data_IF_496856354052
#
_entry.id   IF_496856354052
#
_cell.length_a   1.000
_cell.length_b   1.000
_cell.length_c   1.000
_cell.angle_alpha   90.00
_cell.angle_beta   90.00
_cell.angle_gamma   90.00
#
_symmetry.space_group_name_H-M   'P 1'
#
loop_
_entity.id
_entity.type
_entity.pdbx_description
1 polymer ?
#
# COMPACT_ATOMS: atom_id res chain seq x y z
N UNK A 1 26.63 28.60 -22.00
CA UNK A 1 25.56 28.92 -22.26
C UNK A 1 24.31 27.87 -22.20
N UNK A 2 23.47 28.01 -21.13
CA UNK A 2 22.46 27.37 -21.07
C UNK A 2 22.32 25.74 -21.26
N UNK A 3 21.79 25.31 -19.68
CA UNK A 3 20.80 24.60 -19.32
C UNK A 3 20.24 23.64 -19.80
N UNK A 4 19.73 22.52 -19.51
CA UNK A 4 18.61 21.42 -18.96
C UNK A 4 19.35 20.34 -19.17
N UNK A 5 18.95 18.69 -18.17
CA UNK A 5 18.17 18.84 -16.97
C UNK A 5 18.55 17.93 -16.05
N UNK A 6 18.41 18.11 -14.93
CA UNK A 6 18.60 17.26 -13.70
C UNK A 6 17.87 15.99 -13.59
N UNK A 7 17.81 14.90 -13.36
CA UNK A 7 17.34 14.09 -13.06
C UNK A 7 18.86 13.48 -11.55
N UNK A 8 18.83 13.90 -10.56
CA UNK A 8 19.34 13.14 -9.24
C UNK A 8 18.23 12.49 -9.03
N UNK A 9 18.42 11.00 -8.43
CA UNK A 9 16.96 10.39 -8.13
C UNK A 9 17.96 10.19 -6.69
N UNK A 10 17.11 11.13 -5.75
CA UNK A 10 17.81 11.08 -4.40
C UNK A 10 17.16 9.80 -3.66
N UNK A 11 17.81 9.05 -3.66
CA UNK A 11 17.77 7.77 -2.94
C UNK A 11 18.89 8.30 -1.26
N UNK A 12 17.80 8.46 -0.65
CA UNK A 12 18.27 9.44 1.03
C UNK A 12 18.39 8.34 1.79
N UNK A 13 19.21 7.70 2.16
CA UNK A 13 20.09 7.08 2.99
C UNK A 13 20.68 8.04 3.99
N UNK A 14 19.62 7.79 4.97
CA UNK A 14 20.41 8.77 6.39
C UNK A 14 20.85 7.80 8.00
N UNK A 15 21.79 7.26 7.39
CA UNK A 15 22.15 6.47 8.51
C UNK A 15 22.84 7.81 9.28
N UNK A 16 22.10 8.00 10.50
CA UNK A 16 22.68 9.10 11.59
C UNK A 16 22.88 7.78 12.90
N UNK A 17 24.00 7.79 13.23
CA UNK A 17 24.22 7.06 14.79
C UNK A 17 24.58 8.35 15.82
N UNK A 18 23.50 8.09 16.57
CA UNK A 18 23.99 8.45 18.31
C UNK A 18 24.00 9.80 18.54
N UNK A 19 22.73 10.46 19.41
CA UNK A 19 23.08 10.40 20.66
C UNK A 19 21.82 10.09 21.51
N UNK A 20 21.67 9.21 22.16
CA UNK A 20 20.15 9.26 23.16
C UNK A 20 20.01 10.13 24.13
N UNK A 21 18.37 10.51 23.93
CA UNK A 21 17.78 11.21 25.21
C UNK A 21 16.71 9.77 25.43
N UNK A 22 16.59 8.98 26.67
CA UNK A 22 15.08 8.76 26.87
C UNK A 22 14.30 7.48 26.21
N UNK A 23 14.78 6.63 26.12
CA UNK A 23 14.21 5.16 24.66
C UNK A 23 12.94 4.93 25.85
N UNK A 24 11.53 5.75 26.24
CA UNK A 24 11.14 5.77 26.92
C UNK A 24 9.36 6.22 25.84
N UNK A 25 9.72 6.73 24.89
CA UNK A 25 8.31 7.25 24.56
C UNK A 25 7.99 7.04 22.40
N UNK A 26 8.88 6.76 22.01
CA UNK A 26 9.14 6.89 20.85
C UNK A 26 8.52 5.35 20.57
N UNK A 27 8.79 4.20 21.16
CA UNK A 27 8.58 2.64 21.30
C UNK A 27 6.65 2.86 21.34
N UNK A 28 6.16 3.57 22.37
CA UNK A 28 4.57 3.27 22.88
C UNK A 28 3.62 3.75 21.70
N UNK A 29 4.17 4.55 20.69
CA UNK A 29 3.47 4.91 19.52
C UNK A 29 3.45 4.20 18.68
N UNK A 30 2.41 3.45 17.52
CA UNK A 30 2.52 3.31 16.31
C UNK A 30 1.85 3.89 15.23
N UNK A 31 2.55 4.00 14.38
CA UNK A 31 2.01 4.92 13.04
C UNK A 31 2.08 4.13 12.16
N UNK A 32 1.87 4.20 10.71
CA UNK A 32 1.49 3.24 9.39
C UNK A 32 2.79 3.29 9.15
N UNK A 33 3.78 4.38 9.04
CA UNK A 33 5.10 4.72 8.14
C UNK A 33 6.26 3.77 9.00
N UNK A 34 5.88 3.88 10.45
CA UNK A 34 6.70 3.01 10.99
C UNK A 34 6.71 1.70 11.11
N UNK A 35 5.27 1.08 10.62
CA UNK A 35 4.88 -0.31 10.41
C UNK A 35 5.64 -0.72 9.01
N UNK A 36 5.29 0.34 8.21
CA UNK A 36 5.81 -0.17 6.88
C UNK A 36 7.38 -0.62 6.72
N UNK A 37 8.01 0.62 7.38
CA UNK A 37 9.61 0.59 7.44
C UNK A 37 9.95 -0.55 8.42
N UNK A 38 9.50 -1.07 9.32
CA UNK A 38 10.04 -2.39 10.16
C UNK A 38 9.64 -3.45 9.36
N UNK A 39 8.53 -3.52 8.83
CA UNK A 39 8.47 -4.30 8.22
C UNK A 39 9.18 -5.21 6.69
N UNK A 40 9.35 -3.63 6.33
CA UNK A 40 10.21 -3.87 5.09
C UNK A 40 12.09 -4.09 5.48
N UNK A 41 12.04 -3.79 6.54
CA UNK A 41 13.62 -4.40 7.26
C UNK A 41 13.59 -5.77 7.72
N UNK A 42 12.46 -6.11 8.02
CA UNK A 42 12.46 -7.51 8.56
C UNK A 42 12.07 -8.22 7.35
N UNK A 43 11.75 -8.26 5.95
CA UNK A 43 11.16 -9.06 4.84
C UNK A 43 12.51 -9.55 4.21
N UNK A 44 12.59 -10.54 4.09
CA UNK A 44 13.34 -11.57 3.53
C UNK A 44 13.41 -11.42 2.05
N UNK A 45 12.25 -10.97 1.10
CA UNK A 45 12.62 -10.90 0.35
C UNK A 45 13.17 -9.63 -0.16
N UNK A 46 13.44 -8.83 0.45
CA UNK A 46 14.25 -7.52 0.29
C UNK A 46 15.22 -7.79 0.37
N UNK A 47 15.77 -8.67 1.62
CA UNK A 47 17.36 -8.76 1.54
C UNK A 47 17.86 -9.58 0.55
N UNK A 48 17.25 -10.70 0.05
CA UNK A 48 17.62 -11.14 -0.89
C UNK A 48 17.62 -10.41 -2.31
N UNK A 49 16.63 -9.30 -2.64
CA UNK A 49 16.64 -8.68 -3.92
C UNK A 49 17.37 -7.24 -3.65
N UNK A 50 17.97 -7.32 -2.39
CA UNK A 50 19.47 -6.54 -1.78
C UNK A 50 20.54 -6.61 -2.28
N UNK A 51 20.53 -7.94 -2.26
CA UNK A 51 21.64 -8.61 -2.26
C UNK A 51 22.41 -8.95 -3.19
N UNK A 52 21.74 -9.37 -4.41
CA UNK A 52 21.42 -8.90 -5.72
C UNK A 52 21.28 -7.96 -6.41
N UNK A 53 20.90 -6.56 -5.91
CA UNK A 53 20.91 -5.28 -6.30
C UNK A 53 22.71 -5.03 -6.18
N UNK A 54 23.44 -5.63 -4.74
CA UNK A 54 24.63 -4.83 -4.39
C UNK A 54 25.74 -5.53 -5.43
N UNK A 55 25.00 -7.31 -5.82
CA UNK A 55 26.04 -7.74 -6.93
C UNK A 55 26.08 -7.36 -8.16
N UNK A 56 24.84 -6.90 -8.82
CA UNK A 56 24.89 -6.09 -9.95
C UNK A 56 25.74 -5.04 -10.09
N UNK A 57 25.70 -3.61 -8.89
CA UNK A 57 26.00 -2.94 -8.41
C UNK A 57 27.88 -3.56 -8.46
N UNK A 58 27.99 -4.40 -8.27
CA UNK A 58 29.72 -4.72 -8.41
C UNK A 58 30.04 -5.17 -9.70
N UNK A 59 29.28 -5.73 -10.34
CA UNK A 59 29.38 -6.07 -11.78
C UNK A 59 29.70 -4.57 -12.75
N UNK A 60 28.73 -4.01 -12.65
CA UNK A 60 28.68 -2.62 -12.87
C UNK A 60 30.29 -1.85 -12.88
N UNK A 61 30.44 -2.23 -11.50
CA UNK A 61 31.89 -1.41 -11.53
C UNK A 61 33.05 -1.74 -11.92
N UNK A 62 33.06 -3.30 -12.12
CA UNK A 62 33.89 -3.71 -12.72
C UNK A 62 34.00 -3.63 -14.54
N UNK A 63 32.78 -3.83 -15.08
CA UNK A 63 32.38 -3.57 -16.58
C UNK A 63 33.23 -1.94 -16.63
N UNK A 64 33.14 -0.70 -15.95
CA UNK A 64 33.28 0.46 -16.12
C UNK A 64 34.84 0.46 -15.63
N UNK A 65 35.25 0.14 -14.72
CA UNK A 65 36.48 -0.54 -14.90
C UNK A 65 37.53 -0.49 -15.79
N UNK A 66 37.27 -2.10 -16.51
CA UNK A 66 37.32 -2.11 -17.60
C UNK A 66 37.33 -1.34 -18.80
N UNK A 67 36.83 -0.39 -18.68
CA UNK A 67 36.43 0.62 -19.96
C UNK A 67 37.69 1.59 -20.05
N UNK A 68 38.06 2.21 -18.57
CA UNK A 68 39.23 3.07 -18.91
C UNK A 68 40.47 2.03 -19.49
N UNK A 69 40.93 0.57 -19.22
CA UNK A 69 42.26 0.14 -19.91
C UNK A 69 41.16 0.22 -21.34
N UNK A 70 40.44 -0.75 -21.91
CA UNK A 70 40.05 -0.37 -23.21
C UNK A 70 40.18 0.81 -23.56
N UNK A 71 39.91 1.87 -23.14
CA UNK A 71 39.80 3.12 -24.23
C UNK A 71 41.64 3.73 -24.39
N UNK A 72 42.39 2.99 -23.30
CA UNK A 72 43.62 3.51 -23.12
C UNK A 72 44.40 2.47 -24.56
N UNK A 73 43.90 1.16 -24.64
CA UNK A 73 43.96 0.45 -25.75
C UNK A 73 43.77 0.78 -27.18
N UNK A 74 42.87 1.92 -27.36
CA UNK A 74 42.29 2.10 -28.48
C UNK A 74 43.10 3.07 -29.35
N UNK A 75 44.39 3.47 -28.58
CA UNK A 75 45.56 4.30 -28.80
C UNK A 75 46.44 3.38 -30.02
N UNK A 76 46.38 2.08 -29.48
CA UNK A 76 47.10 0.97 -30.27
C UNK A 76 46.72 -0.14 -31.14
N UNK A 77 45.57 -0.43 -30.51
CA UNK A 77 44.28 -1.83 -31.45
C UNK A 77 43.04 -0.97 -31.67
N UNK A 78 42.67 -0.63 -32.98
CA UNK A 78 41.39 0.00 -33.20
C UNK A 78 40.69 -1.58 -34.02
N UNK A 79 39.48 -1.94 -32.78
CA UNK A 79 38.75 -3.08 -32.90
C UNK A 79 37.21 -3.01 -32.67
N UNK A 80 36.32 -3.88 -33.47
CA UNK A 80 35.25 -3.56 -32.82
C UNK A 80 35.14 -3.91 -31.67
N UNK A 81 35.37 -5.36 -31.42
CA UNK A 81 35.55 -5.84 -30.13
C UNK A 81 35.85 -4.88 -28.88
N UNK A 82 37.18 -3.83 -28.80
CA UNK A 82 37.30 -2.79 -27.87
C UNK A 82 36.38 -1.83 -27.97
N UNK A 83 35.41 -1.22 -29.10
CA UNK A 83 34.21 -0.46 -29.14
C UNK A 83 32.78 -0.90 -28.12
N UNK A 84 32.91 -2.31 -28.55
CA UNK A 84 31.54 -2.88 -28.07
C UNK A 84 32.13 -2.73 -26.05
N UNK A 85 32.97 -3.07 -26.18
CA UNK A 85 33.35 -3.15 -24.09
C UNK A 85 33.79 -1.80 -23.81
N UNK A 86 33.69 -0.71 -24.72
CA UNK A 86 33.94 0.43 -24.03
C UNK A 86 32.26 1.17 -24.32
N UNK A 87 31.22 1.02 -25.19
CA UNK A 87 29.88 1.62 -25.13
C UNK A 87 28.78 0.71 -24.71
N UNK A 88 28.67 -0.48 -25.82
CA UNK A 88 27.77 -1.07 -25.47
C UNK A 88 27.43 -2.32 -24.30
N UNK A 89 28.85 -2.83 -23.89
CA UNK A 89 28.90 -3.72 -22.70
C UNK A 89 28.41 -2.62 -21.21
N UNK A 90 28.97 -1.49 -20.96
CA UNK A 90 28.51 -0.37 -19.88
C UNK A 90 26.79 -0.23 -20.14
N UNK A 91 26.53 0.13 -21.37
CA UNK A 91 25.50 0.74 -21.35
C UNK A 91 24.38 -0.49 -21.06
N UNK A 92 24.16 -2.09 -21.90
CA UNK A 92 23.46 -3.22 -21.45
C UNK A 92 23.60 -2.93 -20.12
N UNK A 93 24.76 -3.00 -19.11
CA UNK A 93 25.05 -3.51 -17.28
C UNK A 93 24.07 -2.74 -16.87
N UNK A 94 24.22 -1.24 -17.33
CA UNK A 94 23.09 -0.24 -16.59
C UNK A 94 21.80 -0.43 -16.74
N UNK A 95 21.45 -0.56 -18.11
CA UNK A 95 20.16 -1.04 -17.93
C UNK A 95 19.58 -2.68 -16.86
N UNK A 96 20.31 -3.11 -16.93
CA UNK A 96 20.26 -4.87 -15.84
C UNK A 96 20.36 -4.55 -14.76
N UNK A 97 21.24 -3.29 -14.29
CA UNK A 97 21.19 -2.69 -13.01
C UNK A 97 20.01 -1.93 -12.78
N UNK A 98 19.68 -1.00 -13.43
CA UNK A 98 18.51 -0.14 -13.16
C UNK A 98 17.36 -0.91 -13.06
N UNK A 99 17.13 -1.96 -14.00
CA UNK A 99 16.05 -3.39 -14.29
C UNK A 99 16.24 -3.91 -13.01
N UNK A 100 16.99 -4.14 -12.28
CA UNK A 100 17.44 -4.92 -10.86
C UNK A 100 16.87 -3.89 -9.51
N UNK A 101 17.52 -2.97 -9.73
CA UNK A 101 16.92 -1.67 -8.73
C UNK A 101 15.38 -1.49 -8.98
N UNK A 102 14.93 -1.02 -9.90
CA UNK A 102 13.25 -0.96 -10.19
C UNK A 102 12.58 -2.11 -9.81
N UNK A 103 12.98 -3.32 -9.92
CA UNK A 103 12.09 -4.78 -9.38
C UNK A 103 12.00 -4.54 -7.97
N UNK A 104 13.92 -4.54 -7.16
CA UNK A 104 13.81 -4.66 -6.00
C UNK A 104 12.41 -3.50 -5.14
N UNK A 105 12.47 -2.07 -5.65
CA UNK A 105 11.37 -0.99 -5.74
C UNK A 105 9.73 -1.30 -5.59
N UNK A 106 9.59 -2.53 -6.97
CA UNK A 106 8.60 -2.79 -6.90
C UNK A 106 8.11 -3.93 -5.84
N UNK A 107 8.80 -4.29 -5.52
CA UNK A 107 8.78 -6.00 -3.57
C UNK A 107 8.77 -4.80 -2.93
N UNK A 108 9.57 -4.30 -3.24
CA UNK A 108 9.06 -2.80 -1.89
C UNK A 108 7.68 -2.03 -1.60
N UNK A 109 7.19 -1.43 -2.45
CA UNK A 109 6.08 -1.21 -2.40
C UNK A 109 5.04 -2.16 -2.08
N UNK A 110 4.95 -3.55 -2.46
CA UNK A 110 4.25 -4.45 -2.31
C UNK A 110 4.32 -4.93 -0.38
N UNK A 111 5.61 -4.74 -0.18
CA UNK A 111 5.47 -5.46 1.52
C UNK A 111 5.10 -4.13 2.45
N UNK A 112 5.36 -2.53 1.64
CA UNK A 112 4.67 -1.17 1.83
C UNK A 112 3.30 -1.01 2.04
N UNK A 113 2.31 -1.88 0.57
CA UNK A 113 1.00 -1.76 0.81
C UNK A 113 0.46 -2.74 1.81
N UNK A 114 1.45 -4.01 1.89
CA UNK A 114 0.54 -5.34 2.76
C UNK A 114 0.67 -4.40 4.61
N UNK A 115 1.84 -4.01 4.38
CA UNK A 115 2.16 -3.07 6.08
C UNK A 115 1.10 -2.53 6.71
N UNK A 116 0.96 -1.26 5.65
CA UNK A 116 -0.52 -0.36 5.33
C UNK A 116 -2.02 -1.07 5.56
N UNK A 117 -2.04 -2.19 4.85
CA UNK A 117 -3.53 -2.67 5.24
C UNK A 117 -3.09 -4.02 6.90
N UNK A 118 -2.67 -4.12 6.94
CA UNK A 118 -2.23 -4.54 8.46
C UNK A 118 -2.80 -3.50 9.36
N UNK A 119 -1.77 -2.33 9.28
CA UNK A 119 -2.30 -1.40 9.95
C UNK A 119 -3.73 -0.58 9.99
N UNK A 120 -4.27 -0.81 8.69
CA UNK A 120 -5.74 -0.08 8.60
C UNK A 120 -6.78 -1.35 9.48
N UNK A 121 -6.40 -2.30 9.30
CA UNK A 121 -7.24 -3.46 10.13
C UNK A 121 -7.29 -3.23 11.62
N UNK A 122 -5.98 -3.08 11.86
CA UNK A 122 -5.90 -2.58 13.03
C UNK A 122 -5.99 -1.86 14.10
N UNK A 123 -6.47 -0.33 13.21
CA UNK A 123 -7.11 0.75 13.37
C UNK A 123 -8.83 0.73 13.25
N UNK A 124 -9.40 -0.06 12.62
CA UNK A 124 -10.49 -0.72 12.57
C UNK A 124 -11.25 -1.60 14.07
N UNK A 125 -10.00 -2.82 13.72
CA UNK A 125 -10.08 -2.71 15.33
C UNK A 125 -10.40 -1.65 16.55
N UNK A 126 -9.25 -1.27 16.60
CA UNK A 126 -9.18 -0.23 17.73
C UNK A 126 -10.47 0.61 18.33
N UNK A 127 -10.72 1.26 16.79
CA UNK A 127 -12.07 1.75 16.65
C UNK A 127 -13.13 1.18 17.30
N UNK A 128 -13.67 -0.39 16.40
CA UNK A 128 -14.87 -1.10 16.64
C UNK A 128 -14.70 -1.37 17.96
N UNK A 129 -13.45 -1.91 19.48
CA UNK A 129 -13.13 -2.00 20.28
C UNK A 129 -13.62 -1.06 21.07
N UNK A 130 -13.07 0.35 21.01
CA UNK A 130 -13.64 1.25 21.83
C UNK A 130 -15.11 1.43 21.54
N UNK A 131 -15.73 2.14 19.81
CA UNK A 131 -17.19 2.40 20.24
C UNK A 131 -18.03 1.11 20.95
N UNK A 132 -17.84 -0.19 20.95
CA UNK A 132 -18.14 -1.36 21.24
C UNK A 132 -18.18 -1.41 22.73
N UNK A 133 -16.78 -0.95 23.43
CA UNK A 133 -17.00 -0.89 24.76
C UNK A 133 -18.12 0.45 25.22
N UNK A 134 -17.88 1.04 25.03
CA UNK A 134 -18.97 2.86 25.19
C UNK A 134 -20.19 2.18 25.16
N UNK A 135 -20.47 1.52 24.05
CA UNK A 135 -22.18 1.05 24.20
C UNK A 135 -22.34 -0.24 24.93
N UNK A 136 -21.65 -0.76 25.30
CA UNK A 136 -21.94 -2.01 26.14
C UNK A 136 -21.80 -1.62 27.36
N UNK A 137 -20.97 -0.38 27.99
CA UNK A 137 -21.19 0.25 29.47
C UNK A 137 -22.59 0.93 29.45
N UNK A 138 -23.14 1.68 28.15
CA UNK A 138 -24.22 2.60 27.80
C UNK A 138 -25.48 1.30 28.47
N UNK A 139 -25.36 0.18 27.58
CA UNK A 139 -26.41 -0.70 27.30
C UNK A 139 -26.93 -1.42 28.88
N UNK A 140 -25.71 -1.71 29.59
CA UNK A 140 -25.62 -2.03 31.30
C UNK A 140 -26.19 -1.16 31.94
N UNK A 141 -25.99 0.21 32.05
CA UNK A 141 -26.61 1.34 32.37
C UNK A 141 -27.62 1.43 32.28
N UNK A 142 -28.68 0.96 31.51
CA UNK A 142 -29.58 0.94 30.71
C UNK A 142 -30.97 0.01 31.32
N UNK A 143 -30.01 -1.48 31.47
CA UNK A 143 -30.31 -2.71 32.03
C UNK A 143 -30.65 -2.54 33.64
N UNK A 144 -29.55 -1.37 33.97
CA UNK A 144 -29.35 -1.78 35.30
C UNK A 144 -30.93 -0.73 36.17
N UNK A 145 -31.05 0.32 35.19
CA UNK A 145 -32.23 1.19 35.31
C UNK A 145 -33.11 0.54 35.56
N UNK A 146 -33.60 -0.11 34.12
CA UNK A 146 -34.56 -0.86 34.34
C UNK A 146 -35.33 -1.85 34.68
N UNK A 147 -34.34 -2.38 35.41
CA UNK A 147 -34.95 -3.55 36.76
C UNK A 147 -34.93 -2.88 38.18
N UNK A 148 -34.65 -1.47 38.71
CA UNK A 148 -34.70 -1.29 39.31
C UNK A 148 -35.89 -0.63 39.27
N UNK A 149 -36.57 -0.02 37.97
CA UNK A 149 -37.72 0.27 37.72
C UNK A 149 -39.01 -0.63 37.73
N UNK A 150 -38.59 -1.59 37.38
CA UNK A 150 -39.53 -2.89 37.52
C UNK A 150 -39.50 -3.39 39.23
N UNK A 151 -38.44 -3.35 39.62
CA UNK A 151 -38.94 -3.72 41.52
C UNK A 151 -39.82 -1.91 41.95
N UNK A 152 -40.02 -1.39 41.06
CA UNK A 152 -40.76 -0.35 41.88
C UNK A 152 -42.18 -0.69 41.18
N UNK A 153 -42.45 -1.41 40.35
CA UNK A 153 -43.73 -2.02 39.29
C UNK A 153 -44.06 -0.82 38.26
N UNK A 154 -42.46 0.23 37.74
CA UNK A 154 -42.47 1.43 36.87
C UNK A 154 -42.14 0.87 35.57
N UNK A 155 -42.10 -0.18 35.40
CA UNK A 155 -41.38 -1.13 33.68
C UNK A 155 -41.66 -2.72 34.21
N UNK A 156 -42.24 -3.68 32.63
CA UNK A 156 -42.52 -5.05 32.66
C UNK A 156 -41.35 -5.69 32.72
N UNK A 157 -41.49 -6.96 32.98
CA UNK A 157 -40.15 -7.86 33.29
C UNK A 157 -40.28 -8.13 31.65
N UNK A 158 -40.73 -8.15 30.55
CA UNK A 158 -40.42 -8.19 29.17
C UNK A 158 -39.56 -7.22 28.91
N UNK A 159 -39.45 -5.92 29.37
CA UNK A 159 -38.72 -4.46 29.16
C UNK A 159 -37.58 -5.24 29.73
N UNK A 160 -37.18 -5.65 30.97
CA UNK A 160 -35.96 -6.09 31.29
C UNK A 160 -35.22 -7.20 30.90
N UNK A 161 -36.20 -7.91 30.50
CA UNK A 161 -35.47 -8.78 29.63
C UNK A 161 -35.09 -8.42 27.97
N UNK A 162 -35.12 -7.63 27.39
CA UNK A 162 -35.19 -6.91 26.33
C UNK A 162 -33.73 -6.41 26.40
N UNK A 163 -33.88 -5.45 27.60
CA UNK A 163 -32.50 -4.25 27.79
C UNK A 163 -31.29 -5.66 28.86
N UNK A 164 -31.72 -6.72 29.33
CA UNK A 164 -30.83 -7.41 29.54
C UNK A 164 -30.16 -8.50 27.81
N UNK A 165 -30.69 -8.67 26.92
CA UNK A 165 -30.65 -9.49 26.04
C UNK A 165 -29.60 -8.19 25.05
N UNK A 166 -29.59 -6.59 25.04
CA UNK A 166 -29.17 -5.90 24.63
C UNK A 166 -27.67 -5.87 24.48
N UNK A 167 -27.79 -5.74 26.28
CA UNK A 167 -26.35 -5.60 26.93
C UNK A 167 -25.14 -7.30 26.29
N UNK A 168 -26.04 -8.22 26.76
CA UNK A 168 -25.25 -9.50 26.65
C UNK A 168 -24.96 -9.44 24.89
N UNK A 169 -25.62 -9.23 23.90
CA UNK A 169 -25.39 -8.88 22.83
C UNK A 169 -24.20 -8.11 22.11
N UNK A 170 -24.57 -6.81 23.19
CA UNK A 170 -23.07 -5.91 22.83
C UNK A 170 -22.07 -6.21 23.78
N UNK A 171 -22.26 -6.82 24.87
CA UNK A 171 -20.86 -7.46 25.69
C UNK A 171 -20.16 -8.92 24.64
N UNK A 172 -20.63 -9.73 23.75
CA UNK A 172 -20.43 -10.55 22.68
C UNK A 172 -19.60 -9.73 21.73
N UNK A 173 -20.58 -8.47 21.33
CA UNK A 173 -19.79 -8.34 19.89
C UNK A 173 -18.61 -7.67 20.53
N UNK A 174 -18.41 -6.82 21.84
CA UNK A 174 -17.19 -6.34 22.30
C UNK A 174 -15.70 -7.25 22.53
N UNK A 175 -16.90 -8.53 22.93
CA UNK A 175 -15.30 -9.42 23.27
C UNK A 175 -14.22 -10.13 22.17
N UNK A 176 -15.59 -10.50 21.11
CA UNK A 176 -15.24 -10.43 19.72
C UNK A 176 -14.64 -9.72 18.93
N UNK A 177 -14.42 -8.42 19.15
CA UNK A 177 -14.35 -6.97 19.08
C UNK A 177 -12.50 -7.16 19.17
N UNK A 178 -12.27 -7.17 20.17
CA UNK A 178 -11.24 -7.67 21.19
C UNK A 178 -10.17 -8.29 20.62
N UNK A 179 -10.66 -9.73 19.92
CA UNK A 179 -10.32 -11.06 19.76
C UNK A 179 -9.64 -10.74 19.11
N UNK A 180 -10.59 -9.92 17.89
CA UNK A 180 -10.04 -9.45 16.83
C UNK A 180 -8.64 -8.60 16.01
N UNK A 181 -8.58 -7.78 17.30
CA UNK A 181 -7.78 -6.39 17.35
C UNK A 181 -6.89 -7.20 17.54
N UNK A 182 -6.90 -8.47 18.55
CA UNK A 182 -5.69 -8.66 19.43
C UNK A 182 -4.93 -9.93 18.53
N UNK A 183 -5.82 -10.44 17.45
CA UNK A 183 -5.16 -11.08 15.87
C UNK A 183 -4.84 -9.65 15.28
N UNK A 184 -5.13 -8.52 14.73
CA UNK A 184 -4.60 -7.87 14.16
C UNK A 184 -2.93 -7.32 14.58
N UNK A 185 -2.56 -7.44 16.12
CA UNK A 185 -1.59 -7.32 16.79
C UNK A 185 -0.58 -8.45 16.59
N UNK A 186 -0.81 -9.53 16.82
CA UNK A 186 -0.24 -10.93 16.57
C UNK A 186 0.57 -10.46 14.81
N UNK A 187 -0.40 -10.14 14.07
CA UNK A 187 0.11 -10.61 12.52
C UNK A 187 0.28 -8.90 12.02
N UNK A 188 0.43 -7.47 12.59
CA UNK A 188 1.10 -6.59 12.27
C UNK A 188 2.99 -6.92 13.31
N UNK A 189 2.61 -7.37 14.38
CA UNK A 189 4.41 -7.83 15.18
C UNK A 189 5.03 -8.95 14.32
N UNK A 190 4.10 -9.87 13.97
CA UNK A 190 5.24 -10.70 13.45
C UNK A 190 5.70 -10.40 11.53
N UNK A 191 4.88 -9.23 11.14
CA UNK A 191 5.43 -8.58 9.92
C UNK A 191 6.35 -7.68 10.32
N UNK A 192 6.10 -6.81 11.07
CA UNK A 192 7.46 -5.94 11.47
C UNK A 192 9.38 -6.67 12.34
N UNK A 193 8.83 -7.70 12.92
CA UNK A 193 9.86 -8.79 13.25
C UNK A 193 9.89 -8.45 15.29
N UNK A 194 8.77 -8.38 15.89
CA UNK A 194 8.23 -7.93 16.99
C UNK A 194 7.68 -8.95 18.06
N UNK A 195 7.68 -9.16 19.39
CA UNK A 195 6.96 -10.06 19.96
C UNK A 195 5.73 -10.24 19.61
N UNK A 196 5.53 -11.07 19.83
CA UNK A 196 3.67 -11.22 19.35
C UNK A 196 2.44 -10.51 20.04
N UNK A 197 2.70 -10.60 21.32
CA UNK A 197 2.13 -10.32 22.52
C UNK A 197 3.11 -8.41 22.50
N UNK A 198 3.33 -7.88 21.97
CA UNK A 198 3.60 -6.23 22.09
C UNK A 198 2.59 -5.66 21.82
N UNK A 199 1.86 -5.20 22.84
CA UNK A 199 1.12 -4.02 22.55
C UNK A 199 1.93 -2.13 22.48
N UNK A 200 0.94 -1.45 22.20
CA UNK A 200 1.31 -0.25 21.97
C UNK A 200 0.49 0.69 22.38
N UNK A 201 0.66 1.86 23.44
CA UNK A 201 0.55 2.99 24.10
C UNK A 201 -1.16 3.45 23.02
N UNK A 202 -0.73 3.53 22.15
CA UNK A 202 -1.37 4.79 21.28
C UNK A 202 -1.12 4.39 19.70
N UNK A 203 -2.54 4.35 18.90
CA UNK A 203 -2.35 4.19 17.59
C UNK A 203 -2.54 5.43 17.11
N UNK A 204 -1.96 6.35 15.77
CA UNK A 204 -1.85 7.34 15.39
C UNK A 204 -2.62 7.05 14.03
N UNK A 205 -3.60 7.81 13.73
CA UNK A 205 -4.60 8.04 12.77
C UNK A 205 -4.40 9.39 11.60
N UNK A 206 -4.11 10.13 12.16
CA UNK A 206 -4.57 11.79 11.96
C UNK A 206 -3.64 11.99 10.52
N UNK A 207 -3.01 11.19 10.05
CA UNK A 207 -2.53 10.82 8.65
C UNK A 207 -3.53 10.08 7.58
N UNK A 208 -4.50 9.38 8.20
CA UNK A 208 -5.22 8.46 7.48
C UNK A 208 -6.55 9.08 6.92
N UNK A 209 -6.39 10.19 6.17
CA UNK A 209 -7.72 10.41 5.79
C UNK A 209 -7.93 10.57 4.31
N UNK A 210 -8.67 10.15 3.75
CA UNK A 210 -9.09 9.57 2.53
C UNK A 210 -9.45 11.27 1.48
N UNK A 211 -8.81 11.72 0.33
CA UNK A 211 -9.54 12.41 -0.70
C UNK A 211 -10.63 12.35 -0.67
N UNK A 212 -11.55 13.67 -0.72
CA UNK A 212 -12.67 13.76 -0.94
C UNK A 212 -12.80 13.00 -2.71
N UNK A 213 -12.23 13.36 -3.23
CA UNK A 213 -12.36 13.39 -4.65
C UNK A 213 -10.67 12.64 -5.24
N UNK A 214 -11.57 11.80 -6.34
CA UNK A 214 -10.02 10.99 -7.23
C UNK A 214 -10.03 11.51 -8.20
N UNK A 215 -8.25 11.31 -9.25
CA UNK A 215 -8.15 11.87 -10.42
C UNK A 215 -9.01 11.10 -11.56
N UNK A 216 -8.67 11.59 -12.98
CA UNK A 216 -9.52 10.59 -13.78
C UNK A 216 -8.85 9.62 -13.84
N UNK A 217 -9.53 8.50 -14.66
CA UNK A 217 -8.97 7.73 -15.31
C UNK A 217 -7.95 7.70 -16.00
N UNK A 218 -7.87 8.98 -16.85
CA UNK A 218 -6.94 9.62 -17.60
C UNK A 218 -5.54 9.81 -17.44
N UNK A 219 -5.65 10.58 -16.43
CA UNK A 219 -4.76 10.93 -15.35
C UNK A 219 -3.95 10.28 -15.12
N UNK A 220 -4.43 8.91 -14.02
CA UNK A 220 -4.21 7.96 -13.69
C UNK A 220 -3.27 6.77 -14.92
N UNK A 221 -4.07 6.51 -16.16
CA UNK A 221 -2.89 6.22 -17.28
C UNK A 221 -1.78 6.59 -17.21
N UNK A 222 -2.02 7.84 -17.64
CA UNK A 222 -0.97 9.01 -18.50
C UNK A 222 0.35 8.86 -17.28
N UNK A 223 -0.08 9.04 -15.74
CA UNK A 223 1.05 8.62 -15.00
C UNK A 223 1.74 6.93 -15.03
N UNK A 224 1.07 6.11 -14.75
CA UNK A 224 1.51 5.07 -15.26
C UNK A 224 1.79 4.46 -16.37
N UNK A 225 1.60 5.20 -17.48
CA UNK A 225 2.30 5.01 -18.54
C UNK A 225 3.85 5.65 -19.10
N UNK A 226 4.28 6.16 -18.06
CA UNK A 226 5.32 7.26 -17.63
C UNK A 226 6.35 6.45 -16.68
N UNK A 227 5.48 5.56 -15.34
CA UNK A 227 6.69 5.37 -14.54
C UNK A 227 6.46 3.79 -14.10
N UNK A 228 5.85 2.64 -15.00
CA UNK A 228 5.54 1.51 -14.82
C UNK A 228 6.44 1.16 -15.08
N UNK A 229 7.13 0.25 -14.12
CA UNK A 229 8.51 -0.31 -14.11
C UNK A 229 8.35 -1.29 -15.40
N UNK A 230 7.62 -2.10 -15.65
CA UNK A 230 7.60 -3.14 -16.87
C UNK A 230 7.23 -2.26 -18.52
N UNK A 231 7.47 -0.59 -18.33
CA UNK A 231 6.99 -0.25 -19.45
C UNK A 231 9.14 0.41 -19.16
N UNK A 232 9.35 1.11 -18.30
CA UNK A 232 10.82 1.35 -18.16
C UNK A 232 11.63 0.66 -18.39
N UNK A 233 10.96 -1.11 -18.15
CA UNK A 233 11.97 -2.29 -18.27
C UNK A 233 11.99 -2.30 -19.76
N UNK A 234 10.80 -2.79 -20.73
CA UNK A 234 10.70 -3.00 -21.74
C UNK A 234 11.34 -1.85 -22.82
N UNK A 235 10.88 -0.72 -22.71
CA UNK A 235 11.95 0.61 -23.37
C UNK A 235 13.16 0.13 -23.36
N UNK A 236 13.93 0.21 -22.06
CA UNK A 236 15.19 -0.04 -21.89
C UNK A 236 15.54 -0.86 -22.65
N UNK A 237 15.11 -2.27 -22.67
CA UNK A 237 15.70 -3.70 -23.41
C UNK A 237 15.36 -3.47 -25.44
N UNK A 238 13.96 -3.00 -25.42
CA UNK A 238 14.44 -2.52 -26.88
C UNK A 238 15.70 -1.57 -27.20
N UNK A 239 15.85 -0.23 -26.23
CA UNK A 239 16.80 0.59 -26.80
C UNK A 239 18.45 0.07 -26.87
N UNK A 240 18.39 -1.13 -25.80
CA UNK A 240 19.64 -2.27 -25.83
C UNK A 240 19.26 -2.65 -27.40
N UNK A 241 18.70 -3.15 -27.61
CA UNK A 241 18.32 -4.34 -29.22
C UNK A 241 18.78 -2.85 -29.91
N UNK A 242 18.43 -2.06 -30.44
CA UNK A 242 18.41 -0.92 -31.18
C UNK A 242 20.49 -0.61 -31.19
N UNK A 243 20.88 -0.26 -30.23
CA UNK A 243 21.97 -0.14 -30.21
C UNK A 243 22.98 -1.24 -30.19
N UNK A 244 22.89 -2.76 -30.00
CA UNK A 244 23.28 -3.88 -30.69
C UNK A 244 23.34 -3.84 -31.68
N UNK A 245 21.92 -3.47 -32.75
CA UNK A 245 22.08 -3.43 -34.01
C UNK A 245 23.29 -2.57 -34.59
N UNK A 246 22.96 -1.17 -34.08
CA UNK A 246 23.98 -0.15 -34.43
C UNK A 246 25.32 -1.01 -34.37
N UNK A 247 26.20 -0.79 -33.16
CA UNK A 247 27.17 -1.50 -33.54
C UNK A 247 27.61 -2.89 -33.69
N UNK A 248 26.69 -4.17 -34.21
CA UNK A 248 26.53 -5.05 -34.83
C UNK A 248 27.03 -5.06 -36.40
N UNK A 249 26.83 -4.10 -36.71
CA UNK A 249 26.94 -3.27 -38.80
C UNK A 249 27.77 -2.92 -38.43
N UNK A 250 28.64 -2.79 -37.84
CA UNK A 250 30.42 -2.32 -37.51
C UNK A 250 31.29 -3.43 -37.88
N UNK A 251 30.93 -4.74 -37.42
CA UNK A 251 31.26 -5.84 -37.05
C UNK A 251 32.24 -6.59 -38.70
N UNK A 252 31.29 -6.65 -39.31
CA UNK A 252 31.27 -7.48 -40.79
C UNK A 252 30.33 -7.18 -42.04
N UNK A 253 30.58 -6.47 -43.10
CA UNK A 253 30.14 -5.80 -44.41
C UNK A 253 29.22 -7.28 -44.82
N UNK A 254 30.31 -8.11 -44.92
CA UNK A 254 30.07 -9.31 -45.67
C UNK A 254 29.03 -10.22 -44.68
N UNK A 255 27.85 -10.37 -44.98
CA UNK A 255 26.97 -11.71 -44.62
C UNK A 255 25.97 -10.32 -43.83
N UNK A 256 26.09 -9.08 -43.72
CA UNK A 256 25.25 -7.97 -42.96
C UNK A 256 23.73 -8.35 -42.76
N UNK A 257 23.27 -8.24 -44.39
CA UNK A 257 21.53 -8.97 -44.47
C UNK A 257 21.08 -9.58 -43.78
N UNK A 258 21.60 -10.85 -43.74
CA UNK A 258 20.93 -11.69 -42.18
C UNK A 258 21.24 -11.71 -41.31
N UNK A 259 22.26 -10.91 -40.33
CA UNK A 259 22.83 -10.64 -39.33
C UNK A 259 21.56 -9.20 -39.39
N UNK A 260 21.81 -8.34 -39.80
CA UNK A 260 20.44 -7.38 -40.16
C UNK A 260 18.96 -7.47 -39.36
N UNK A 261 18.74 -8.34 -40.60
CA UNK A 261 16.97 -9.41 -40.51
C UNK A 261 16.62 -9.57 -39.11
N UNK A 262 18.37 -10.56 -38.47
CA UNK A 262 18.02 -11.20 -37.51
C UNK A 262 18.03 -10.30 -36.21
N UNK A 263 18.90 -9.08 -36.52
CA UNK A 263 18.17 -8.25 -35.16
C UNK A 263 16.97 -6.95 -35.47
N UNK A 264 16.54 -6.88 -36.62
CA UNK A 264 15.07 -6.48 -36.91
C UNK A 264 14.32 -7.04 -36.44
N UNK A 265 14.20 -8.42 -36.65
CA UNK A 265 13.39 -9.46 -36.07
C UNK A 265 13.15 -8.77 -34.30
N UNK A 266 14.41 -9.23 -33.59
CA UNK A 266 14.49 -9.14 -32.61
C UNK A 266 14.17 -7.75 -31.70
N UNK A 267 14.83 -6.75 -32.40
CA UNK A 267 13.87 -5.04 -32.31
C UNK A 267 12.44 -5.01 -32.58
N UNK A 268 11.44 -5.81 -33.45
CA UNK A 268 10.16 -6.43 -33.58
C UNK A 268 9.05 -6.44 -32.39
N UNK A 269 10.05 -7.61 -31.84
CA UNK A 269 9.85 -8.96 -30.84
C UNK A 269 9.36 -7.42 -29.20
N UNK A 270 10.72 -6.90 -29.52
CA UNK A 270 11.14 -6.15 -28.05
C UNK A 270 9.76 -4.65 -28.30
N UNK A 271 9.53 -4.42 -29.40
CA UNK A 271 8.55 -3.11 -29.91
C UNK A 271 7.29 -3.99 -29.31
N UNK A 272 7.05 -5.08 -29.79
CA UNK A 272 5.66 -5.48 -29.44
C UNK A 272 5.45 -5.74 -27.51
N UNK A 273 6.66 -6.17 -27.22
CA UNK A 273 6.52 -6.56 -25.88
C UNK A 273 6.67 -5.34 -25.31
N UNK A 274 7.05 -4.11 -25.61
CA UNK A 274 6.52 -2.66 -25.20
C UNK A 274 5.00 -2.21 -25.35
N UNK A 275 4.41 -2.62 -26.34
CA UNK A 275 2.91 -1.91 -26.32
C UNK A 275 2.33 -2.96 -25.56
N UNK A 276 2.48 -4.40 -25.79
CA UNK A 276 2.15 -5.44 -24.46
C UNK A 276 1.83 -4.70 -22.68
N UNK A 277 2.93 -4.49 -22.77
CA UNK A 277 3.17 -3.84 -21.05
C UNK A 277 2.46 -2.59 -21.08
N UNK A 278 2.24 -1.69 -22.01
CA UNK A 278 1.54 -0.49 -22.05
C UNK A 278 0.35 -0.95 -22.04
N UNK A 279 -0.45 -1.85 -22.93
CA UNK A 279 -1.89 -2.20 -22.84
C UNK A 279 -2.42 -3.20 -21.32
N UNK A 280 -1.04 -4.10 -21.11
CA UNK A 280 -1.49 -4.33 -19.41
C UNK A 280 -1.63 -3.56 -18.53
N UNK A 281 -0.38 -2.63 -18.50
CA UNK A 281 -0.92 -1.42 -17.79
C UNK A 281 -1.95 -0.59 -17.68
N UNK A 282 -2.27 -0.05 -18.70
CA UNK A 282 -3.63 0.11 -18.84
C UNK A 282 -5.24 -0.58 -18.54
N UNK A 283 -5.37 -1.46 -18.37
CA UNK A 283 -5.65 -2.76 -18.21
C UNK A 283 -5.77 -2.82 -16.34
N UNK A 284 -4.76 -2.87 -15.99
CA UNK A 284 -4.29 -2.49 -14.53
C UNK A 284 -5.02 -1.71 -13.57
N UNK A 285 -4.40 -0.65 -14.19
CA UNK A 285 -4.81 0.60 -14.11
C UNK A 285 -6.49 1.15 -14.02
N UNK A 286 -7.25 0.93 -15.24
CA UNK A 286 -8.57 0.56 -15.56
C UNK A 286 -9.53 -0.25 -14.14
N UNK A 287 -8.94 -1.30 -14.03
CA UNK A 287 -8.90 -2.13 -12.86
C UNK A 287 -9.04 -1.60 -11.44
N UNK A 288 -7.80 -1.48 -11.62
CA UNK A 288 -7.33 -0.31 -10.14
C UNK A 288 -8.98 0.64 -9.92
N UNK A 289 -8.56 1.47 -10.80
CA UNK A 289 -9.73 2.51 -10.69
C UNK A 289 -10.81 2.43 -10.42
N UNK A 290 -11.63 1.34 -11.01
CA UNK A 290 -13.01 0.56 -10.48
C UNK A 290 -13.40 0.20 -9.24
N UNK A 291 -12.31 0.07 -8.62
CA UNK A 291 -12.65 -0.57 -7.39
C UNK A 291 -12.01 0.56 -6.48
N UNK A 292 -11.20 1.83 -6.99
CA UNK A 292 -11.23 2.67 -6.20
C UNK A 292 -12.79 3.36 -6.51
N UNK A 293 -13.10 3.70 -7.56
CA UNK A 293 -14.81 4.53 -7.53
C UNK A 293 -15.69 3.37 -6.63
N UNK A 294 -15.63 2.45 -6.73
CA UNK A 294 -16.74 1.72 -6.15
C UNK A 294 -16.44 2.15 -4.32
N UNK A 295 -14.62 1.88 -3.95
CA UNK A 295 -14.42 2.43 -2.39
C UNK A 295 -15.13 3.59 -2.50
N UNK A 296 -15.16 4.70 -3.51
CA UNK A 296 -15.33 6.26 -3.02
C UNK A 296 -17.29 6.33 -2.95
N UNK A 297 -17.88 5.46 -3.93
CA UNK A 297 -19.44 5.09 -3.72
C UNK A 297 -19.79 4.49 -2.02
N UNK A 298 -18.78 3.78 -2.06
CA UNK A 298 -19.31 2.97 -0.43
C UNK A 298 -19.05 4.15 0.51
N UNK A 299 -17.77 4.99 0.53
CA UNK A 299 -17.57 5.86 1.91
C UNK A 299 -18.88 7.08 1.41
N UNK A 300 -19.20 7.45 0.41
CA UNK A 300 -20.30 8.71 0.44
C UNK A 300 -22.02 7.57 0.60
N UNK A 301 -22.21 6.65 0.73
CA UNK A 301 -23.15 5.85 1.35
C UNK A 301 -22.85 5.61 2.50
N UNK A 302 -21.91 5.48 3.24
CA UNK A 302 -21.77 5.14 4.50
C UNK A 302 -22.07 6.61 5.42
N UNK A 303 -21.41 7.93 4.50
CA UNK A 303 -21.69 9.03 5.37
C UNK A 303 -22.94 9.05 5.57
N UNK A 304 -23.90 8.95 4.35
CA UNK A 304 -24.98 9.58 4.23
C UNK A 304 -26.18 8.32 5.69
N UNK A 305 -25.85 7.09 5.24
CA UNK A 305 -26.30 6.18 6.45
C UNK A 305 -25.95 6.83 8.05
N UNK A 306 -24.88 6.78 8.26
CA UNK A 306 -24.01 7.30 9.43
C UNK A 306 -24.69 8.62 9.98
N UNK A 307 -25.06 9.33 8.81
CA UNK A 307 -25.62 10.89 8.72
C UNK A 307 -26.78 10.80 9.71
N UNK A 308 -27.94 9.72 8.87
CA UNK A 308 -29.52 9.02 8.83
C UNK A 308 -29.19 8.69 10.37
N UNK A 309 -28.48 7.64 10.72
CA UNK A 309 -28.78 6.88 12.04
C UNK A 309 -28.34 8.10 13.39
N UNK A 310 -27.21 9.03 13.32
CA UNK A 310 -27.14 9.86 14.38
C UNK A 310 -29.08 10.91 14.44
N UNK A 311 -29.33 11.33 13.34
CA UNK A 311 -30.84 11.59 13.38
C UNK A 311 -31.75 10.86 13.77
N UNK A 312 -31.50 9.63 13.32
CA UNK A 312 -33.01 8.65 13.95
C UNK A 312 -32.15 8.58 15.58
N UNK A 313 -31.58 8.35 15.83
CA UNK A 313 -30.87 8.25 17.73
C UNK A 313 -30.88 9.95 18.48
N UNK A 314 -30.86 10.97 17.43
CA UNK A 314 -31.65 11.86 18.23
C UNK A 314 -32.97 12.21 18.75
N UNK A 315 -33.70 11.92 17.32
CA UNK A 315 -35.19 11.50 17.56
C UNK A 315 -36.09 10.82 18.39
N UNK A 316 -35.00 9.60 18.24
CA UNK A 316 -35.85 8.66 19.34
C UNK A 316 -35.38 8.98 20.72
N UNK A 317 -34.13 10.01 21.04
CA UNK A 317 -33.81 10.27 22.23
C UNK A 317 -34.80 11.10 22.95
N UNK A 318 -34.97 11.84 21.94
CA UNK A 318 -36.13 13.20 22.32
C UNK A 318 -38.06 12.56 22.35
N UNK A 319 -38.17 11.62 21.95
CA UNK A 319 -38.98 10.78 22.24
C UNK A 319 -39.08 9.77 23.47
N UNK A 320 -38.07 9.29 23.78
CA UNK A 320 -37.79 8.54 24.76
C UNK A 320 -38.20 9.23 25.94
N UNK A 321 -37.43 10.59 26.23
CA UNK A 321 -37.10 11.84 26.95
C UNK A 321 -38.97 12.09 26.94
N UNK A 322 -39.95 12.44 26.43
CA UNK A 322 -41.05 12.67 26.13
C UNK A 322 -42.01 10.97 26.44
N UNK A 323 -41.48 10.05 27.18
CA UNK A 323 -42.74 9.19 26.79
C UNK A 323 -42.82 8.44 26.35
N UNK A 324 -42.87 8.74 25.10
CA UNK A 324 -42.96 8.24 23.77
C UNK A 324 -42.78 7.07 23.04
N UNK A 325 -41.67 6.70 23.85
CA UNK A 325 -41.04 5.41 23.46
C UNK A 325 -40.34 4.73 24.60
N UNK A 326 -40.29 3.44 24.52
CA UNK A 326 -39.13 2.85 25.92
C UNK A 326 -37.42 2.49 25.33
N UNK A 327 -37.73 2.18 26.56
CA UNK A 327 -36.14 2.22 26.51
C UNK A 327 -35.47 1.12 25.59
N UNK A 328 -35.92 -0.19 25.51
CA UNK A 328 -35.42 -0.73 24.49
C UNK A 328 -35.67 -0.20 23.16
N UNK A 329 -36.70 0.12 22.70
CA UNK A 329 -37.04 1.14 21.64
C UNK A 329 -35.54 1.90 21.30
N UNK A 330 -34.90 2.74 22.44
CA UNK A 330 -34.28 3.92 22.30
C UNK A 330 -32.81 2.84 22.17
N UNK A 331 -33.08 1.73 22.80
CA UNK A 331 -31.01 0.64 23.04
C UNK A 331 -31.17 0.19 21.37
N UNK A 332 -31.96 0.21 20.88
CA UNK A 332 -32.35 -0.39 19.42
C UNK A 332 -31.73 0.56 18.65
N UNK A 333 -31.80 1.73 18.63
CA UNK A 333 -31.63 3.12 17.73
C UNK A 333 -30.27 3.27 17.97
N UNK A 334 -29.52 3.18 19.59
CA UNK A 334 -28.41 3.46 19.41
C UNK A 334 -27.30 2.57 19.07
N UNK A 335 -27.84 1.28 19.00
CA UNK A 335 -26.47 0.33 18.50
C UNK A 335 -27.00 0.16 17.27
N UNK A 336 -27.97 0.84 16.22
CA UNK A 336 -27.70 0.96 14.57
C UNK A 336 -27.15 2.42 14.51
N UNK A 337 -27.32 2.85 15.32
CA UNK A 337 -26.20 4.65 15.43
C UNK A 337 -25.02 4.00 15.70
N UNK A 338 -24.33 3.32 16.48
CA UNK A 338 -22.46 2.99 16.75
C UNK A 338 -22.60 1.51 15.28
N UNK A 339 -23.53 1.39 15.22
CA UNK A 339 -22.77 0.29 13.79
C UNK A 339 -22.61 1.08 12.40
N UNK A 340 -23.21 1.76 12.21
CA UNK A 340 -23.28 2.50 11.33
C UNK A 340 -21.87 4.04 11.40
N UNK A 341 -21.43 4.05 12.59
CA UNK A 341 -20.80 5.00 12.65
C UNK A 341 -18.97 4.12 12.44
N UNK A 342 -19.02 2.94 13.34
CA UNK A 342 -18.40 1.92 12.84
C UNK A 342 -18.26 2.02 10.68
N UNK A 343 -19.03 1.23 10.39
CA UNK A 343 -18.83 1.17 8.96
C UNK A 343 -18.54 2.95 8.73
N UNK A 344 -18.92 3.84 8.95
CA UNK A 344 -18.25 4.81 8.09
C UNK A 344 -16.82 4.70 8.97
N UNK A 345 -16.55 4.81 9.65
CA UNK A 345 -15.06 4.20 9.77
C UNK A 345 -13.72 3.45 9.21
N UNK A 346 -14.52 2.59 8.64
CA UNK A 346 -14.44 1.33 8.01
C UNK A 346 -13.92 1.71 6.55
N UNK A 347 -15.35 2.18 6.03
CA UNK A 347 -14.73 2.87 4.70
C UNK A 347 -14.09 3.99 4.36
N UNK A 348 -13.72 5.34 5.73
CA UNK A 348 -12.54 6.16 5.56
C UNK A 348 -11.03 5.22 5.41
N UNK A 349 -10.72 4.69 6.08
CA UNK A 349 -9.76 3.69 6.06
C UNK A 349 -9.76 3.01 4.87
N UNK A 350 -10.87 2.41 4.47
CA UNK A 350 -10.62 1.60 3.37
C UNK A 350 -10.31 2.45 1.98
N UNK A 351 -10.84 3.63 2.19
CA UNK A 351 -11.02 4.03 1.07
C UNK A 351 -9.50 5.32 0.62
N UNK A 352 -9.14 5.34 2.06
CA UNK A 352 -7.81 5.84 2.27
C UNK A 352 -6.51 5.09 1.39
N UNK A 353 -6.97 4.03 1.60
CA UNK A 353 -5.83 2.68 1.33
C UNK A 353 -6.11 2.77 0.13
N UNK A 354 -7.14 2.44 -0.55
CA UNK A 354 -7.45 2.49 -2.00
C UNK A 354 -6.32 3.19 -2.48
N UNK A 355 -7.07 4.96 -2.28
CA UNK A 355 -6.09 5.86 -2.82
C UNK A 355 -4.47 5.46 -2.34
N UNK A 356 -3.99 5.38 -1.55
CA UNK A 356 -2.62 4.85 -1.50
C UNK A 356 -1.91 3.79 -2.53
N UNK A 357 -2.79 2.75 -2.72
CA UNK A 357 -2.58 1.91 -3.72
C UNK A 357 -2.47 2.23 -4.89
N UNK A 358 -3.47 3.28 -5.26
CA UNK A 358 -3.88 3.44 -6.67
C UNK A 358 -2.36 4.72 -7.32
N UNK A 359 -2.26 5.45 -5.86
CA UNK A 359 -0.78 6.17 -6.33
C UNK A 359 0.26 5.16 -6.44
N UNK A 360 0.66 3.99 -5.59
CA UNK A 360 1.90 3.17 -6.21
C UNK A 360 1.83 2.46 -7.42
N UNK A 361 0.51 2.27 -7.74
CA UNK A 361 0.19 1.62 -8.92
C UNK A 361 0.68 2.91 -10.23
N UNK A 362 -0.15 3.86 -10.23
CA UNK A 362 0.87 4.75 -11.13
C UNK A 362 1.83 5.32 -10.93
N UNK A 363 3.27 5.17 -10.10
CA UNK A 363 4.68 5.06 -10.00
C UNK A 363 4.74 3.97 -10.40
N UNK A 364 6.10 3.34 -9.55
CA UNK A 364 6.73 2.19 -10.11
C UNK A 364 6.53 1.09 -10.34
N UNK A 365 4.60 1.04 -9.56
CA UNK A 365 4.09 -0.11 -9.49
C UNK A 365 4.41 -0.78 -8.12
N UNK A 366 3.45 -2.50 -8.01
CA UNK A 366 4.51 -2.76 -7.07
C UNK A 366 3.68 -4.57 -7.15
N UNK A 367 3.94 -5.51 -7.01
CA UNK A 367 4.14 -6.87 -7.67
C UNK A 367 3.15 -7.32 -6.83
N UNK A 368 1.37 -7.52 -7.11
CA UNK A 368 1.06 -8.50 -6.42
C UNK A 368 1.55 -9.72 -6.32
N UNK A 369 1.22 -10.60 -4.74
CA UNK A 369 2.26 -11.65 -4.38
C UNK A 369 1.49 -12.93 -5.05
N UNK A 370 0.64 -12.62 -6.50
CA UNK A 370 0.28 -13.95 -7.03
C UNK A 370 1.03 -14.04 -8.37
N UNK A 371 1.87 -13.28 -8.69
CA UNK A 371 2.60 -12.76 -9.86
C UNK A 371 4.12 -13.39 -9.57
N UNK A 372 4.22 -14.81 -9.25
CA UNK A 372 5.94 -15.29 -8.79
C UNK A 372 4.37 -17.01 -9.13
N UNK A 373 4.84 -17.22 -10.72
CA UNK A 373 4.96 -18.21 -11.32
C UNK A 373 5.80 -18.68 -12.31
#
# INVERSE_FOLDING_TARGET
>A
MKKIFSLVLLVAFIVISTIQPARASTDAVLDIERVAIKTVENSQAIKLTGEYVNLMQKAYSGVKSGVDQAKWMVQFVNSYELLESIVLAPKLMEHELNKTVREQAVVTNAMRLSAYQSYINLLKGDYAVKTRSELMSSLYDDYKKIRTQQEQGMAAESEVRLAEIAFEQARYNYLNAQNSMDSSYMTINQMMGEPLSKKYSALKDNNIIPAQKIGSLEDYIAKALTNRVEILNAQGDLDGKKEQLIYGLVKSPIGSEFYEQEQEYEIEKAENQLELSKINVQMNITDLYTGLEAGMKNLDAMRHLAKQAELNYNAALVQYENSMITLPELNNVRIAKAEADINLKNAELDAWFMQMMMGMACDLGFQSANGAA
#
